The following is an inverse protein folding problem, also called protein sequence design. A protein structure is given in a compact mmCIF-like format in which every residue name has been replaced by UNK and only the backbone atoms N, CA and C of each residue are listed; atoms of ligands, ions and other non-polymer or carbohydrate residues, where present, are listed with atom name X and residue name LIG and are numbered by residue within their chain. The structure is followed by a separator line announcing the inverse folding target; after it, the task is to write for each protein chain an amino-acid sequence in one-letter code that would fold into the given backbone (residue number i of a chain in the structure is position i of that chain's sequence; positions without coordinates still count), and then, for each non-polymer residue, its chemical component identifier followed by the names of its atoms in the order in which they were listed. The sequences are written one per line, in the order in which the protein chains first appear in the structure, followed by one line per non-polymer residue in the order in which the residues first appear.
data_IF_887053057735
#
_entry.id   IF_887053057735
#
_cell.length_a   1.000
_cell.length_b   1.000
_cell.length_c   1.000
_cell.angle_alpha   90.00
_cell.angle_beta   90.00
_cell.angle_gamma   90.00
#
_symmetry.space_group_name_H-M   'P 1'
#
loop_
_entity.id
_entity.type
_entity.pdbx_description
1 polymer ?
#
# COMPACT_ATOMS: atom_id res chain seq x y z
N UNK A 1 -4.36 -34.10 -10.13
CA UNK A 1 -3.58 -33.41 -10.40
C UNK A 1 -4.09 -32.83 -11.98
N UNK A 2 -4.29 -33.87 -12.34
CA UNK A 2 -5.27 -33.78 -13.86
C UNK A 2 -6.44 -32.73 -13.94
N UNK A 3 -6.74 -32.67 -12.74
CA UNK A 3 -8.24 -31.46 -12.50
C UNK A 3 -7.53 -30.14 -12.03
N UNK A 4 -6.41 -29.70 -11.47
CA UNK A 4 -5.99 -28.93 -10.82
C UNK A 4 -5.36 -27.93 -12.39
N UNK A 5 -4.33 -29.10 -13.07
CA UNK A 5 -3.68 -28.65 -14.71
C UNK A 5 -4.47 -27.93 -15.34
N UNK A 6 -6.55 -28.72 -15.45
CA UNK A 6 -7.35 -27.90 -16.26
C UNK A 6 -7.19 -26.85 -15.92
N UNK A 7 -7.74 -26.62 -14.96
CA UNK A 7 -8.03 -25.07 -13.71
C UNK A 7 -7.23 -24.20 -14.52
N UNK A 8 -5.67 -24.38 -14.00
CA UNK A 8 -4.90 -23.51 -14.43
C UNK A 8 -4.71 -23.64 -16.12
N UNK A 9 -4.87 -24.21 -16.89
CA UNK A 9 -4.82 -24.05 -18.14
C UNK A 9 -5.83 -22.88 -18.98
N UNK A 10 -6.97 -22.62 -17.96
CA UNK A 10 -8.25 -21.30 -18.06
C UNK A 10 -7.76 -20.14 -17.37
N UNK A 11 -6.42 -19.65 -16.86
CA UNK A 11 -5.83 -18.68 -16.10
C UNK A 11 -4.92 -18.62 -17.27
N UNK A 12 -5.44 -17.32 -18.23
CA UNK A 12 -4.61 -16.86 -19.46
C UNK A 12 -4.12 -15.56 -19.24
N UNK A 13 -5.13 -14.72 -18.41
CA UNK A 13 -4.73 -13.33 -17.89
C UNK A 13 -3.66 -12.71 -17.44
N UNK A 14 -2.31 -11.61 -18.09
CA UNK A 14 -1.88 -11.02 -17.26
C UNK A 14 -1.94 -9.84 -17.45
N UNK A 15 -1.96 -9.23 -16.10
CA UNK A 15 -2.22 -7.79 -15.62
C UNK A 15 -1.61 -7.42 -14.32
N UNK A 16 -1.67 -6.33 -14.40
CA UNK A 16 -0.94 -5.30 -13.25
C UNK A 16 -2.35 -5.52 -11.68
N UNK A 17 -1.87 -5.97 -11.06
CA UNK A 17 -3.23 -6.01 -10.07
C UNK A 17 -3.63 -4.98 -9.25
N UNK A 18 -4.90 -4.37 -8.40
CA UNK A 18 -5.16 -3.93 -7.61
C UNK A 18 -5.37 -4.68 -6.23
N UNK A 19 -4.60 -4.56 -5.15
CA UNK A 19 -4.38 -5.52 -4.52
C UNK A 19 -4.60 -4.82 -2.98
N UNK A 20 -5.53 -4.65 -2.12
CA UNK A 20 -5.99 -4.43 -0.76
C UNK A 20 -6.12 -5.18 0.45
N UNK A 21 -5.13 -4.65 1.23
CA UNK A 21 -4.97 -5.34 2.42
C UNK A 21 -5.90 -4.13 3.68
N UNK A 22 -6.92 -4.43 4.24
CA UNK A 22 -7.44 -3.57 5.40
C UNK A 22 -7.58 -4.60 6.41
N UNK A 23 -8.60 -4.69 7.37
CA UNK A 23 -8.85 -4.77 8.17
C UNK A 23 -8.59 -4.54 9.53
N UNK A 24 -9.14 -4.67 10.67
CA UNK A 24 -8.56 -4.31 12.14
C UNK A 24 -7.37 -5.16 12.43
N UNK A 25 -6.58 -5.97 12.15
CA UNK A 25 -6.08 -6.87 12.74
C UNK A 25 -4.69 -5.86 12.05
N UNK A 26 -3.42 -6.85 12.64
CA UNK A 26 -2.10 -6.30 12.41
C UNK A 26 -1.44 -7.50 10.79
N UNK A 27 -0.75 -6.66 10.63
CA UNK A 27 -0.16 -7.36 9.18
C UNK A 27 0.10 -6.78 8.09
N UNK A 28 -1.14 -6.17 7.72
CA UNK A 28 -1.07 -5.27 6.46
C UNK A 28 0.16 -4.50 5.80
N UNK A 29 0.83 -3.92 6.59
CA UNK A 29 1.84 -2.95 5.71
C UNK A 29 2.62 -4.35 5.60
N UNK A 30 3.52 -5.13 6.79
CA UNK A 30 4.12 -6.35 6.98
C UNK A 30 3.71 -7.19 5.64
N UNK A 31 2.55 -7.30 4.89
CA UNK A 31 2.51 -8.48 4.20
C UNK A 31 2.49 -7.73 2.64
N UNK A 32 2.23 -6.21 2.82
CA UNK A 32 2.32 -5.56 1.59
C UNK A 32 3.86 -5.24 1.41
N UNK A 33 4.99 -5.13 2.28
CA UNK A 33 6.47 -4.84 2.27
C UNK A 33 6.90 -6.48 1.97
N UNK A 34 6.27 -7.57 2.25
CA UNK A 34 7.16 -9.06 1.92
C UNK A 34 6.80 -9.00 0.30
N UNK A 35 5.37 -8.62 -0.42
CA UNK A 35 5.17 -8.23 -1.68
C UNK A 35 6.05 -7.40 -2.04
N UNK A 36 6.43 -6.41 -1.79
CA UNK A 36 7.29 -5.45 -1.99
C UNK A 36 8.85 -6.27 -2.34
N UNK A 37 9.52 -6.72 -1.08
CA UNK A 37 10.55 -7.83 -1.31
C UNK A 37 10.77 -8.69 -1.98
N UNK A 38 9.29 -9.68 -2.47
CA UNK A 38 9.21 -10.30 -3.64
C UNK A 38 9.44 -9.75 -5.03
N UNK A 39 8.60 -8.64 -5.04
CA UNK A 39 9.02 -7.89 -6.74
C UNK A 39 10.34 -7.89 -7.00
N UNK A 40 10.93 -7.34 -6.04
CA UNK A 40 12.49 -6.58 -5.90
C UNK A 40 13.32 -7.65 -6.24
N UNK A 41 12.65 -9.32 -5.32
CA UNK A 41 13.66 -10.20 -5.59
C UNK A 41 13.53 -11.12 -7.32
N UNK A 42 12.24 -10.26 -7.58
CA UNK A 42 12.22 -10.89 -9.61
C UNK A 42 12.40 -9.90 -10.22
N UNK A 43 13.31 -9.08 -9.46
CA UNK A 43 13.86 -7.95 -10.90
C UNK A 43 12.88 -6.61 -11.07
N UNK A 44 11.82 -6.47 -10.53
CA UNK A 44 10.78 -5.57 -10.44
C UNK A 44 11.48 -4.17 -9.86
N UNK A 45 10.93 -3.34 -10.37
CA UNK A 45 10.80 -1.76 -9.98
C UNK A 45 10.32 -1.42 -9.24
N UNK A 46 9.99 -1.19 -7.42
CA UNK A 46 8.76 -0.61 -6.65
C UNK A 46 8.97 0.90 -6.30
N UNK A 47 7.84 1.31 -6.50
CA UNK A 47 7.64 2.27 -5.43
C UNK A 47 6.84 2.47 -4.30
N UNK A 48 7.36 3.13 -3.27
CA UNK A 48 6.37 3.14 -1.98
C UNK A 48 6.25 4.46 -1.49
N UNK A 49 4.64 4.75 -1.33
CA UNK A 49 4.20 6.12 -0.51
C UNK A 49 3.58 5.79 0.74
N UNK A 50 4.45 6.02 1.77
CA UNK A 50 3.84 6.15 3.02
C UNK A 50 2.88 7.64 3.49
N UNK A 51 1.42 7.32 3.42
CA UNK A 51 0.51 8.26 3.87
C UNK A 51 0.45 8.65 5.35
N UNK A 52 1.14 8.08 6.04
CA UNK A 52 0.90 8.20 7.76
C UNK A 52 2.44 7.57 8.27
N UNK A 53 3.37 8.40 8.26
CA UNK A 53 4.70 7.64 9.39
C UNK A 53 4.20 8.13 11.05
N UNK A 54 4.76 7.04 10.63
CA UNK A 54 4.61 6.53 12.59
C UNK A 54 5.80 7.50 13.24
N UNK A 55 5.99 7.61 14.59
CA UNK A 55 6.89 8.37 14.82
C UNK A 55 8.44 7.48 15.21
N UNK A 56 8.08 6.13 14.81
CA UNK A 56 9.40 5.32 14.68
C UNK A 56 9.68 5.00 13.38
N UNK A 57 11.08 4.95 12.89
CA UNK A 57 11.54 4.40 11.60
C UNK A 57 11.08 2.70 11.78
N UNK A 58 10.89 2.06 10.66
CA UNK A 58 10.66 0.66 10.61
C UNK A 58 11.68 0.02 9.54
N UNK A 59 11.66 -0.54 10.41
CA UNK A 59 12.98 -1.56 10.17
C UNK A 59 13.23 -1.81 8.98
N UNK A 60 12.24 -2.36 7.84
CA UNK A 60 11.78 -2.67 6.56
C UNK A 60 12.68 -1.71 5.74
N UNK A 61 11.83 -0.12 6.12
CA UNK A 61 12.79 0.53 5.22
C UNK A 61 13.99 0.92 5.44
N UNK A 62 14.54 0.55 6.66
CA UNK A 62 16.20 0.90 6.93
C UNK A 62 16.66 -0.29 5.80
N UNK A 63 16.37 -1.62 5.60
CA UNK A 63 16.87 -2.58 4.66
C UNK A 63 16.41 -2.30 3.25
N UNK A 64 15.13 -1.63 3.23
CA UNK A 64 15.20 -1.47 1.30
C UNK A 64 15.76 -0.22 1.18
N UNK A 65 16.08 0.53 1.45
CA UNK A 65 16.79 1.72 1.39
C UNK A 65 18.51 1.44 0.77
N UNK A 66 18.87 0.40 1.01
CA UNK A 66 20.33 -0.06 0.52
C UNK A 66 19.98 -0.40 -0.88
N UNK A 67 18.78 -0.44 -1.69
CA UNK A 67 18.49 -0.81 -2.61
C UNK A 67 17.87 0.41 -3.66
N UNK A 68 18.62 1.43 -4.17
CA UNK A 68 18.38 2.72 -4.38
C UNK A 68 18.03 2.70 -6.11
N UNK A 69 18.15 1.13 -6.80
CA UNK A 69 18.51 1.10 -8.24
C UNK A 69 17.12 0.40 -7.93
N UNK A 70 16.75 -0.37 -7.35
CA UNK A 70 15.42 -1.32 -7.39
C UNK A 70 14.24 -0.28 -6.63
N UNK A 71 14.15 0.46 -5.83
CA UNK A 71 12.67 1.28 -4.83
C UNK A 71 13.32 2.45 -4.67
N UNK A 72 12.44 3.36 -5.04
CA UNK A 72 12.30 4.32 -4.04
C UNK A 72 10.70 4.67 -3.27
N UNK A 73 11.34 5.33 -2.15
CA UNK A 73 10.26 5.49 -0.99
C UNK A 73 9.93 6.73 -0.27
N UNK A 74 9.14 7.26 -0.66
CA UNK A 74 8.30 8.56 0.52
C UNK A 74 8.08 8.56 1.27
N UNK A 75 8.13 8.97 2.53
CA UNK A 75 7.60 9.09 4.01
C UNK A 75 6.87 10.14 3.82
N UNK A 76 5.79 10.78 3.29
CA UNK A 76 5.30 11.73 3.11
C UNK A 76 3.93 12.35 4.13
N UNK A 77 3.72 11.31 5.17
CA UNK A 77 2.84 11.52 6.27
C UNK A 77 3.49 12.60 7.94
N UNK A 78 2.47 13.44 8.37
CA UNK A 78 3.12 14.19 9.30
C UNK A 78 2.96 13.63 10.69
N UNK A 79 2.66 12.48 10.77
CA UNK A 79 1.88 11.51 12.15
C UNK A 79 0.27 11.17 11.65
N UNK A 80 0.10 10.64 13.14
CA UNK A 80 -1.21 10.37 13.18
C UNK A 80 -2.41 11.47 13.28
N UNK A 81 -3.11 11.71 12.69
CA UNK A 81 -4.03 13.32 13.10
C UNK A 81 -4.19 12.94 14.24
N UNK A 82 -4.81 12.16 15.36
CA UNK A 82 -4.71 12.44 16.25
C UNK A 82 -3.17 13.16 17.30
N UNK A 83 -2.03 12.76 16.51
CA UNK A 83 -1.13 13.19 17.23
C UNK A 83 -1.27 14.70 16.67
N UNK A 84 -1.30 15.38 15.91
CA UNK A 84 -1.00 16.66 15.11
C UNK A 84 -2.33 17.24 15.49
N UNK A 85 -3.68 16.98 16.08
CA UNK A 85 -4.72 17.57 15.74
C UNK A 85 -5.09 19.14 14.98
N UNK A 86 -4.39 19.09 13.91
CA UNK A 86 -4.49 20.12 12.57
C UNK A 86 -4.96 19.31 11.37
N UNK A 87 -5.95 19.23 11.13
CA UNK A 87 -7.08 18.53 9.79
C UNK A 87 -6.84 19.41 8.92
N UNK A 88 -6.21 20.37 8.78
CA UNK A 88 -5.50 21.66 7.56
C UNK A 88 -4.18 21.18 7.08
N UNK A 89 -3.15 20.40 7.96
CA UNK A 89 -1.91 20.07 7.77
C UNK A 89 -2.21 18.60 7.31
N UNK A 90 -2.88 17.73 7.67
CA UNK A 90 -3.18 16.26 7.91
C UNK A 90 -3.32 16.73 6.37
N UNK A 91 -4.55 17.34 5.84
CA UNK A 91 -5.19 17.11 4.41
C UNK A 91 -3.87 17.67 3.52
N UNK A 92 -3.18 18.71 3.74
CA UNK A 92 -2.12 19.05 3.03
C UNK A 92 -1.25 18.05 2.74
N UNK A 93 -0.72 17.85 3.76
CA UNK A 93 0.22 15.91 3.78
C UNK A 93 -0.50 15.15 2.70
N UNK A 94 -1.57 15.07 3.27
CA UNK A 94 -2.30 13.63 2.34
C UNK A 94 -2.27 13.83 0.94
N UNK A 95 -2.43 15.08 0.67
CA UNK A 95 -2.72 15.75 -0.66
C UNK A 95 -1.39 15.55 -1.65
N UNK A 96 -0.35 16.36 -0.98
CA UNK A 96 0.79 15.87 -1.33
C UNK A 96 1.60 14.73 -1.66
N UNK A 97 0.88 14.22 -0.62
CA UNK A 97 1.59 12.14 -0.95
C UNK A 97 0.88 11.94 -2.20
N UNK A 98 -0.78 11.63 -2.13
CA UNK A 98 -1.63 12.01 -3.49
C UNK A 98 -0.89 11.98 -4.82
N UNK A 99 -0.75 13.72 -5.04
CA UNK A 99 -0.03 14.29 -5.72
C UNK A 99 1.61 13.40 -6.30
N UNK A 100 2.48 13.09 -5.30
CA UNK A 100 3.32 12.05 -5.94
C UNK A 100 3.21 10.59 -6.33
N UNK A 101 2.06 10.35 -5.76
CA UNK A 101 1.50 9.14 -5.87
C UNK A 101 1.02 8.67 -7.54
N UNK A 102 -0.14 9.86 -7.94
CA UNK A 102 -0.38 10.22 -9.36
C UNK A 102 1.04 10.37 -10.08
N UNK A 103 2.38 11.26 -9.91
CA UNK A 103 2.99 10.92 -10.45
C UNK A 103 3.58 9.78 -11.18
N UNK A 104 4.03 9.22 -9.87
CA UNK A 104 4.42 7.52 -9.70
C UNK A 104 4.31 6.96 -10.96
N UNK A 105 2.31 6.91 -10.61
CA UNK A 105 1.46 6.14 -11.83
C UNK A 105 1.53 6.22 -12.71
N UNK A 106 1.62 7.60 -13.10
CA UNK A 106 1.66 8.50 -14.26
C UNK A 106 3.03 7.82 -15.06
N UNK A 107 4.32 8.14 -15.01
CA UNK A 107 5.63 7.25 -14.93
C UNK A 107 5.87 5.83 -15.36
N UNK A 108 4.82 5.53 -14.93
CA UNK A 108 4.64 3.53 -15.23
C UNK A 108 3.70 3.51 -16.59
N UNK A 109 3.41 4.43 -16.99
CA UNK A 109 2.88 4.44 -18.24
C UNK A 109 3.81 4.23 -20.02
N UNK A 110 3.44 3.17 -20.54
CA UNK A 110 3.98 3.21 -21.94
C UNK A 110 4.97 2.47 -21.52
N UNK A 111 6.20 2.31 -22.98
CA UNK A 111 6.74 0.82 -23.52
C UNK A 111 7.80 0.39 -22.08
N UNK A 112 8.06 1.59 -21.66
CA UNK A 112 9.28 1.96 -20.42
C UNK A 112 9.23 2.23 -19.07
N UNK A 113 8.12 1.36 -18.22
CA UNK A 113 7.55 1.81 -17.32
C UNK A 113 8.60 2.04 -16.26
N UNK A 114 8.27 3.30 -15.21
CA UNK A 114 9.38 3.31 -13.82
C UNK A 114 9.39 2.44 -12.78
N UNK A 115 8.21 2.15 -12.76
CA UNK A 115 7.66 0.87 -11.53
C UNK A 115 6.93 0.04 -12.44
N UNK A 116 6.93 -1.47 -11.82
CA UNK A 116 6.11 -2.52 -11.69
C UNK A 116 4.83 -2.59 -10.78
N UNK A 117 5.28 -2.17 -9.76
CA UNK A 117 4.73 -2.34 -8.64
C UNK A 117 4.71 -0.66 -7.92
N UNK A 118 3.71 0.06 -7.23
CA UNK A 118 3.53 0.63 -6.40
C UNK A 118 2.84 0.72 -5.19
N UNK A 119 3.82 0.62 -3.99
CA UNK A 119 2.78 0.59 -2.71
C UNK A 119 2.44 2.00 -1.65
N UNK A 120 1.28 1.66 -1.62
CA UNK A 120 0.54 3.26 -1.20
C UNK A 120 -0.13 2.59 0.24
N UNK A 121 0.84 2.78 1.25
CA UNK A 121 0.59 2.51 2.69
C UNK A 121 0.33 3.25 3.32
N UNK A 122 -0.47 2.89 4.06
CA UNK A 122 -1.87 3.47 4.83
C UNK A 122 -2.66 4.25 4.04
N UNK A 123 -2.95 4.46 3.13
CA UNK A 123 -4.07 5.15 2.21
C UNK A 123 -5.68 5.17 2.36
N UNK A 124 -5.66 3.80 3.26
CA UNK A 124 -7.09 3.77 3.73
C UNK A 124 -7.42 4.73 4.89
N UNK A 125 -6.23 4.87 5.66
CA UNK A 125 -6.58 6.08 6.62
C UNK A 125 -6.90 7.32 6.51
N UNK A 126 -6.14 7.68 5.15
CA UNK A 126 -6.34 9.07 4.64
C UNK A 126 -7.36 9.05 4.33
N UNK A 127 -8.52 8.17 3.62
CA UNK A 127 -9.66 8.03 2.87
C UNK A 127 -10.96 7.61 4.15
N UNK A 128 -10.24 6.97 5.17
CA UNK A 128 -11.06 6.81 6.44
C UNK A 128 -11.65 8.69 6.89
N UNK A 129 -10.64 9.14 7.11
CA UNK A 129 -11.05 10.54 7.65
C UNK A 129 -11.31 11.62 6.76
N UNK A 130 -11.71 11.23 5.18
CA UNK A 130 -12.10 12.15 4.61
C UNK A 130 -11.21 13.36 3.95
N UNK A 131 -9.76 13.10 3.94
CA UNK A 131 -8.21 13.87 4.06
C UNK A 131 -8.15 14.16 2.57
N UNK A 132 -8.99 13.12 1.27
CA UNK A 132 -8.56 13.08 -0.18
C UNK A 132 -10.02 12.44 -0.67
N UNK A 133 -10.37 13.49 -1.87
CA UNK A 133 -11.89 13.01 -2.09
C UNK A 133 -11.86 11.57 -2.68
N UNK A 134 -12.16 10.93 -2.93
CA UNK A 134 -12.90 9.08 -2.85
C UNK A 134 -12.82 9.09 -4.41
N UNK A 135 -13.36 10.09 -5.17
CA UNK A 135 -13.72 9.71 -6.49
C UNK A 135 -12.83 9.67 -7.36
N UNK A 136 -11.60 10.83 -6.91
CA UNK A 136 -10.43 11.22 -7.55
C UNK A 136 -9.77 10.19 -7.50
N UNK A 137 -9.65 9.23 -6.20
CA UNK A 137 -8.54 8.05 -5.98
C UNK A 137 -8.83 6.92 -6.57
N UNK A 138 -10.68 6.51 -7.17
CA UNK A 138 -10.93 5.48 -7.66
C UNK A 138 -10.68 5.77 -9.10
N UNK A 139 -11.16 6.93 -9.63
CA UNK A 139 -10.72 7.23 -11.00
C UNK A 139 -9.19 7.03 -10.71
N UNK A 140 -8.30 7.42 -10.95
CA UNK A 140 -6.90 7.44 -11.00
C UNK A 140 -6.87 5.93 -10.92
N UNK A 141 -6.78 5.01 -9.56
CA UNK A 141 -6.85 3.41 -9.46
C UNK A 141 -7.50 2.50 -10.44
N UNK A 142 -8.55 3.17 -11.32
CA UNK A 142 -9.42 2.30 -12.28
C UNK A 142 -8.69 2.50 -13.83
N UNK A 143 -8.09 3.41 -13.69
CA UNK A 143 -7.78 3.97 -14.89
C UNK A 143 -5.86 3.78 -15.31
N UNK A 144 -5.65 3.09 -14.01
CA UNK A 144 -3.75 2.77 -13.80
C UNK A 144 -3.68 2.37 -14.64
N UNK A 145 -2.18 2.30 -15.25
CA UNK A 145 -1.61 1.47 -16.09
C UNK A 145 -1.52 0.06 -16.00
N UNK A 146 -1.91 -1.08 -17.15
CA UNK A 146 -2.00 -1.90 -17.57
C UNK A 146 -1.60 -3.66 -16.79
N UNK A 147 -0.46 -2.98 -16.62
CA UNK A 147 0.61 -4.04 -16.11
C UNK A 147 0.55 -3.36 -14.79
N UNK A 148 0.72 -2.20 -13.89
CA UNK A 148 1.37 -1.87 -12.88
C UNK A 148 0.37 -2.65 -11.82
N UNK A 149 1.04 -3.26 -10.48
CA UNK A 149 0.72 -3.41 -9.83
C UNK A 149 0.60 -2.27 -8.69
N UNK A 150 -0.26 -2.53 -8.04
CA UNK A 150 -0.75 -1.57 -7.24
C UNK A 150 -1.69 -2.23 -5.56
N UNK A 151 -0.54 -1.40 -4.61
CA UNK A 151 -1.48 -2.64 -3.48
C UNK A 151 -1.48 -1.19 -2.06
N UNK A 152 -2.51 -1.61 -1.46
CA UNK A 152 -3.06 -0.22 -0.77
C UNK A 152 -3.04 -0.83 0.83
N UNK A 153 -3.07 -0.10 1.49
CA UNK A 153 -2.78 -0.53 3.14
C UNK A 153 -3.82 0.06 4.12
N UNK A 154 -4.32 -0.25 4.79
CA UNK A 154 -4.87 0.61 6.02
C UNK A 154 -5.95 -0.27 6.69
N UNK A 155 -6.65 0.47 7.57
CA UNK A 155 -8.00 -0.08 8.34
C UNK A 155 -8.72 0.35 7.56
N UNK A 156 -10.40 -0.28 7.83
CA UNK A 156 -11.33 0.40 6.62
C UNK A 156 -11.60 0.95 6.00
N UNK A 157 -10.87 0.01 4.68
CA UNK A 157 -10.98 0.51 3.36
C UNK A 157 -12.41 0.63 2.64
N UNK A 158 -12.62 1.74 2.32
CA UNK A 158 -14.45 2.22 1.42
C UNK A 158 -14.79 1.01 0.79
N UNK A 159 -15.81 0.89 0.71
CA UNK A 159 -16.41 -0.25 -0.16
C UNK A 159 -16.37 0.05 -1.70
N UNK A 160 -16.55 1.23 -2.53
CA UNK A 160 -15.96 1.36 -3.43
C UNK A 160 -14.52 0.66 -4.09
N UNK A 161 -13.78 1.39 -3.01
CA UNK A 161 -12.13 0.68 -3.56
C UNK A 161 -11.91 -0.66 -3.25
N UNK A 162 -13.06 -2.00 -2.72
CA UNK A 162 -13.64 -2.95 -2.34
C UNK A 162 -13.69 -3.50 -3.97
N UNK A 163 -14.54 -2.79 -4.56
CA UNK A 163 -15.67 -3.24 -5.74
C UNK A 163 -14.51 -3.15 -7.02
N UNK A 164 -13.67 -2.33 -6.97
CA UNK A 164 -12.27 -1.86 -7.94
C UNK A 164 -11.11 -2.60 -7.86
N UNK A 165 -10.87 -3.61 -6.74
CA UNK A 165 -10.05 -4.19 -6.47
C UNK A 165 -9.84 -5.53 -7.38
N UNK A 166 -9.00 -6.01 -7.38
CA UNK A 166 -8.60 -7.53 -7.70
C UNK A 166 -8.42 -8.61 -6.78
N UNK A 167 -7.71 -7.88 -5.91
CA UNK A 167 -7.83 -8.84 -4.24
C UNK A 167 -7.55 -7.83 -3.53
N UNK A 168 -8.23 -8.63 -2.25
CA UNK A 168 -8.91 -7.65 -1.32
C UNK A 168 -8.80 -8.78 -0.13
N UNK A 169 -7.86 -8.49 0.91
CA UNK A 169 -7.38 -9.16 2.25
C UNK A 169 -8.02 -8.43 3.53
N UNK A 170 -9.08 -9.20 4.16
CA UNK A 170 -8.99 -8.49 5.60
C UNK A 170 -8.27 -9.63 6.85
N UNK A 171 -7.80 -8.28 7.08
CA UNK A 171 -7.10 -9.37 8.34
C UNK A 171 -7.74 -8.62 9.65
N UNK A 172 -7.96 -10.12 10.55
CA UNK A 172 -9.42 -9.37 11.86
C UNK A 172 -8.55 -9.83 12.56
N UNK A 173 -8.61 -9.28 13.51
CA UNK A 173 -7.83 -9.07 15.06
C UNK A 173 -8.72 -10.19 16.24
N UNK A 174 -8.27 -11.13 16.02
CA UNK A 174 -8.19 -12.69 17.20
C UNK A 174 -7.98 -12.32 18.50
N UNK A 175 -6.73 -12.25 18.34
CA UNK A 175 -5.88 -11.35 20.11
C UNK A 175 -4.94 -10.15 19.43
N UNK A 176 -4.76 -10.13 20.54
CA UNK A 176 -3.51 -8.35 20.40
C UNK A 176 -3.18 -8.39 22.41
N UNK A 177 -1.66 -8.51 21.98
CA UNK A 177 -0.97 -8.23 23.13
C UNK A 177 -1.04 -6.93 23.96
N UNK A 178 -1.36 -5.76 22.71
CA UNK A 178 -1.61 -4.50 24.21
C UNK A 178 -2.70 -4.67 24.98
N UNK A 179 -4.00 -5.52 24.95
CA UNK A 179 -4.84 -6.01 25.52
C UNK A 179 -4.37 -6.89 27.31
N UNK A 180 -3.19 -6.97 26.68
CA UNK A 180 -2.91 -7.80 28.08
C UNK A 180 -1.15 -7.29 28.32
N UNK A 181 -1.46 -5.62 28.58
CA UNK A 181 -0.26 -4.75 28.80
C UNK A 181 1.04 -5.09 28.26
N UNK A 182 1.07 -5.53 27.11
CA UNK A 182 2.17 -6.01 26.74
C UNK A 182 2.80 -4.27 25.68
N UNK A 183 3.58 -3.70 26.07
CA UNK A 183 3.80 -2.74 25.45
C UNK A 183 4.96 -3.09 23.47
N UNK A 184 4.58 -2.41 22.86
CA UNK A 184 5.48 -2.26 21.05
C UNK A 184 6.57 -2.66 21.60
N UNK A 185 6.81 -3.50 20.37
CA UNK A 185 8.32 -4.02 20.78
C UNK A 185 9.53 -3.96 19.51
N UNK A 186 10.58 -3.57 19.13
CA UNK A 186 11.31 -3.64 18.20
C UNK A 186 12.02 -4.42 17.74
N UNK A 187 11.40 -4.64 16.24
CA UNK A 187 11.56 -6.13 15.55
C UNK A 187 10.66 -6.67 14.88
N UNK A 188 9.06 -6.08 15.86
CA UNK A 188 7.77 -6.83 15.86
C UNK A 188 6.85 -5.70 15.25
N UNK A 189 6.79 -4.38 15.84
CA UNK A 189 5.81 -3.32 16.10
C UNK A 189 6.45 -2.47 14.90
N UNK A 190 7.82 -2.10 14.98
CA UNK A 190 8.97 -0.90 14.01
C UNK A 190 10.24 -1.44 14.04
#
# INVERSE_FOLDING_TARGET
KRAREKMLATKTIEKGLLIVHTGKGKGKSTAAFGLVVRAMGNGMRVGVIQFVKGKWETGERSILENFPDQIEIHAMGEGFSWDTQDKARDIAAARKAWEKSKQMIEASRGPNPEFDMILLDELNIVLRYDNLPLEEIIETLSNKPENLHIIITGRNAKDELIEIADLVTEMTQVKHPFRSGVKAQKGIEF
#
